data_IF_729542730144
#
_entry.id   IF_729542730144
#
_cell.length_a   1.000
_cell.length_b   1.000
_cell.length_c   1.000
_cell.angle_alpha   90.00
_cell.angle_beta   90.00
_cell.angle_gamma   90.00
#
_symmetry.space_group_name_H-M   'P 1'
#
loop_
_entity.id
_entity.type
_entity.pdbx_description
1 polymer ?
#
# COMPACT_ATOMS: atom_id res chain seq x y z
N UNK A 1 9.46 -55.77 -34.84
CA UNK A 1 9.43 -54.42 -34.56
C UNK A 1 8.74 -53.84 -33.59
N UNK A 2 9.31 -53.43 -32.66
CA UNK A 2 8.33 -53.40 -31.36
C UNK A 2 8.12 -51.31 -31.46
N UNK A 3 7.18 -50.99 -30.94
CA UNK A 3 6.99 -49.34 -31.18
C UNK A 3 7.44 -49.02 -29.49
N UNK A 4 8.40 -47.76 -29.98
CA UNK A 4 8.62 -47.45 -28.40
C UNK A 4 7.70 -46.27 -27.99
N UNK A 5 7.46 -46.99 -26.58
CA UNK A 5 6.31 -46.22 -25.59
C UNK A 5 7.21 -44.99 -25.44
N UNK A 6 7.58 -44.09 -26.05
CA UNK A 6 7.48 -42.34 -25.40
C UNK A 6 6.70 -41.94 -24.15
N UNK A 7 7.20 -42.39 -23.15
CA UNK A 7 6.56 -41.34 -21.59
C UNK A 7 7.05 -40.08 -21.75
N UNK A 8 6.71 -38.69 -22.26
CA UNK A 8 6.94 -37.83 -21.58
C UNK A 8 6.08 -37.74 -20.86
N UNK A 9 6.38 -37.50 -19.54
CA UNK A 9 6.00 -36.93 -18.22
C UNK A 9 5.80 -35.57 -18.57
N UNK A 10 4.86 -34.73 -19.57
CA UNK A 10 4.87 -32.83 -19.13
C UNK A 10 4.51 -32.90 -17.40
N UNK A 11 5.64 -32.42 -16.95
CA UNK A 11 5.77 -31.96 -15.60
C UNK A 11 4.55 -30.61 -15.94
N UNK A 12 3.58 -30.78 -15.27
CA UNK A 12 2.72 -29.80 -15.41
C UNK A 12 3.02 -28.51 -14.31
N UNK A 13 4.15 -27.55 -14.30
CA UNK A 13 4.07 -26.37 -13.26
C UNK A 13 2.69 -26.30 -13.00
N UNK A 14 2.62 -25.78 -12.04
CA UNK A 14 1.21 -25.45 -11.45
C UNK A 14 1.19 -23.79 -12.33
N UNK A 15 0.25 -23.49 -12.95
CA UNK A 15 0.20 -22.49 -13.93
C UNK A 15 0.22 -21.26 -12.46
N UNK A 16 1.13 -20.11 -13.30
CA UNK A 16 1.47 -19.06 -12.11
C UNK A 16 -0.10 -18.49 -12.07
N UNK A 17 -0.35 -18.10 -10.45
CA UNK A 17 -1.39 -17.57 -10.20
C UNK A 17 -1.31 -16.21 -11.29
N UNK A 18 -2.74 -16.00 -11.73
CA UNK A 18 -3.12 -14.49 -12.74
C UNK A 18 -2.41 -13.34 -11.68
N UNK A 19 -2.23 -12.05 -11.92
CA UNK A 19 -2.15 -11.21 -11.32
C UNK A 19 -3.49 -10.61 -10.99
N UNK A 20 -3.95 -10.43 -9.68
CA UNK A 20 -5.72 -10.23 -9.06
C UNK A 20 -6.11 -11.62 -8.49
N UNK A 21 -5.90 -12.99 -8.65
CA UNK A 21 -6.13 -13.57 -7.85
C UNK A 21 -5.93 -13.65 -6.37
N UNK A 22 -7.24 -13.93 -5.63
CA UNK A 22 -7.03 -13.68 -3.84
C UNK A 22 -6.35 -14.55 -3.44
N UNK A 23 -6.11 -16.06 -3.55
CA UNK A 23 -5.21 -16.86 -3.52
C UNK A 23 -3.97 -16.76 -3.93
N UNK A 24 -3.37 -15.97 -5.35
CA UNK A 24 -1.97 -15.74 -5.03
C UNK A 24 -1.13 -14.75 -4.01
N UNK A 25 -2.35 -13.79 -3.83
CA UNK A 25 -2.02 -12.65 -2.84
C UNK A 25 -1.87 -13.02 -1.64
N UNK A 26 -2.50 -13.94 -1.19
CA UNK A 26 -2.74 -14.79 0.32
C UNK A 26 -1.00 -15.57 0.68
N UNK A 27 -0.74 -16.27 -0.48
CA UNK A 27 0.15 -17.35 -0.74
C UNK A 27 1.90 -16.06 -0.96
N UNK A 28 1.33 -15.00 -1.54
CA UNK A 28 2.29 -13.92 -1.12
C UNK A 28 2.26 -13.34 0.39
N UNK A 29 1.30 -13.15 0.85
CA UNK A 29 1.59 -12.82 1.96
C UNK A 29 2.11 -13.47 3.19
N UNK A 30 1.94 -14.96 3.30
CA UNK A 30 2.20 -15.71 4.18
C UNK A 30 4.02 -16.37 4.15
N UNK A 31 4.79 -15.49 2.48
CA UNK A 31 6.24 -15.90 2.49
C UNK A 31 6.12 -14.44 2.68
N UNK A 32 5.83 -13.29 2.79
CA UNK A 32 5.96 -11.60 3.00
C UNK A 32 5.98 -11.83 4.84
N UNK A 33 4.98 -12.18 5.41
CA UNK A 33 5.13 -12.79 6.91
C UNK A 33 5.86 -13.57 7.66
N UNK A 34 6.50 -14.72 7.06
CA UNK A 34 7.38 -15.43 7.29
C UNK A 34 8.70 -14.28 7.25
N UNK A 35 9.22 -13.37 6.12
CA UNK A 35 10.49 -13.28 5.98
C UNK A 35 10.57 -12.03 7.13
N UNK A 36 9.43 -11.01 7.46
CA UNK A 36 8.79 -10.06 8.60
C UNK A 36 9.59 -10.72 9.95
N UNK A 37 8.65 -11.85 10.07
CA UNK A 37 8.79 -12.70 11.51
C UNK A 37 10.34 -13.17 11.96
N UNK A 38 10.83 -13.58 10.90
CA UNK A 38 12.09 -14.34 10.66
C UNK A 38 13.64 -13.52 10.60
N UNK A 39 13.88 -12.53 9.75
CA UNK A 39 14.25 -12.24 9.12
C UNK A 39 15.37 -11.20 10.24
N UNK A 40 16.47 -11.60 10.13
CA UNK A 40 17.47 -10.89 11.20
C UNK A 40 18.75 -9.72 10.42
N UNK A 41 18.15 -9.75 9.16
CA UNK A 41 19.21 -9.25 7.92
C UNK A 41 18.26 -7.53 8.33
N UNK A 42 19.74 -6.62 8.45
CA UNK A 42 19.79 -5.35 8.39
C UNK A 42 19.67 -4.38 6.62
N UNK A 43 19.04 -4.03 6.54
CA UNK A 43 19.21 -2.97 5.32
C UNK A 43 19.51 -1.60 5.63
N UNK A 44 20.34 -0.75 5.33
CA UNK A 44 20.89 0.00 5.94
C UNK A 44 20.88 0.26 7.63
N UNK A 45 20.34 1.40 8.04
CA UNK A 45 19.70 1.49 9.43
C UNK A 45 18.59 0.84 9.83
N UNK A 46 17.87 0.06 9.05
CA UNK A 46 16.54 -0.02 9.53
C UNK A 46 16.28 -2.22 9.42
N UNK A 47 15.85 -2.40 10.00
CA UNK A 47 15.26 -3.85 10.10
C UNK A 47 15.00 -4.58 8.75
N UNK A 48 15.00 -5.70 8.36
CA UNK A 48 14.25 -5.98 7.02
C UNK A 48 13.15 -6.53 7.60
N UNK A 49 12.83 -6.63 8.74
CA UNK A 49 11.80 -7.45 9.65
C UNK A 49 10.61 -6.17 9.57
N UNK A 50 11.32 -4.82 10.11
CA UNK A 50 10.45 -3.77 10.31
C UNK A 50 9.60 -3.33 8.60
N UNK A 51 10.43 -3.56 7.43
CA UNK A 51 10.61 -2.73 6.04
C UNK A 51 9.90 -3.49 5.56
N UNK A 52 9.90 -5.08 5.60
CA UNK A 52 8.97 -5.94 5.10
C UNK A 52 7.87 -6.28 5.79
N UNK A 53 7.56 -5.48 7.52
CA UNK A 53 6.43 -5.70 8.00
C UNK A 53 5.58 -4.98 7.85
N UNK A 54 5.79 -3.39 7.29
CA UNK A 54 4.94 -2.27 6.48
C UNK A 54 4.36 -2.79 5.44
N UNK A 55 5.39 -3.87 4.47
CA UNK A 55 4.45 -3.97 3.11
C UNK A 55 4.03 -5.41 3.82
N UNK A 56 4.15 -6.08 4.36
CA UNK A 56 3.06 -7.68 4.84
C UNK A 56 1.73 -7.09 5.41
N UNK A 57 1.66 -5.82 5.97
CA UNK A 57 0.63 -5.07 6.83
C UNK A 57 -0.55 -4.29 5.55
N UNK A 58 0.74 -4.01 4.39
CA UNK A 58 -0.16 -3.63 3.26
C UNK A 58 -1.08 -3.96 2.14
N UNK A 59 -0.38 -5.16 2.45
CA UNK A 59 -0.45 -6.45 1.41
C UNK A 59 -1.80 -7.09 1.67
N UNK A 60 -1.64 -7.04 3.61
CA UNK A 60 -2.86 -7.93 4.06
C UNK A 60 -4.07 -6.93 4.42
N UNK A 61 -4.05 -6.05 4.30
CA UNK A 61 -4.92 -4.67 4.36
C UNK A 61 -5.76 -4.68 3.30
N UNK A 62 -5.15 -4.66 1.76
CA UNK A 62 -5.72 -4.65 0.67
C UNK A 62 -6.23 -6.02 0.42
N UNK A 63 -6.04 -7.53 0.53
CA UNK A 63 -6.57 -8.21 0.72
C UNK A 63 -7.91 -8.45 1.69
N UNK A 64 -7.82 -8.17 2.40
CA UNK A 64 -8.83 -7.57 3.77
C UNK A 64 -9.78 -6.88 3.39
N UNK A 65 -9.73 -5.79 2.39
CA UNK A 65 -11.06 -4.69 2.12
C UNK A 65 -10.84 -5.65 1.05
N UNK A 66 -10.40 -6.07 -0.08
CA UNK A 66 -11.28 -6.62 -1.33
C UNK A 66 -11.95 -7.89 -0.79
N UNK A 67 -12.06 -8.19 0.02
CA UNK A 67 -12.90 -9.40 0.66
C UNK A 67 -14.36 -8.79 1.36
N UNK A 68 -14.51 -7.17 1.22
CA UNK A 68 -15.00 -6.77 1.85
C UNK A 68 -15.14 -5.91 3.27
N UNK A 69 -14.36 -6.47 4.03
CA UNK A 69 -13.72 -6.01 5.53
C UNK A 69 -13.58 -4.70 5.62
N UNK A 70 -13.63 -3.61 5.30
CA UNK A 70 -12.76 -2.24 5.38
C UNK A 70 -12.39 -2.30 6.73
N UNK A 71 -13.27 -2.22 7.96
CA UNK A 71 -12.62 -2.02 9.24
C UNK A 71 -11.41 -2.61 9.49
N UNK A 72 -11.38 -4.02 9.03
CA UNK A 72 -10.49 -4.92 9.26
C UNK A 72 -9.04 -4.61 8.58
N UNK A 73 -9.40 -3.85 7.16
CA UNK A 73 -8.19 -3.15 6.70
C UNK A 73 -7.83 -2.14 6.89
N UNK A 74 -8.55 -1.22 7.81
CA UNK A 74 -7.81 0.15 7.74
C UNK A 74 -7.08 -0.75 9.64
N UNK A 75 -7.35 -1.24 10.31
CA UNK A 75 -6.60 -2.07 11.51
C UNK A 75 -5.24 -2.58 10.77
N UNK A 76 -5.20 -2.88 9.31
CA UNK A 76 -3.66 -3.60 8.83
C UNK A 76 -3.27 -2.39 9.12
N UNK A 77 -3.65 -1.31 8.04
CA UNK A 77 -3.09 -0.22 7.48
C UNK A 77 -2.35 0.96 8.90
N UNK A 78 -3.42 0.84 9.62
CA UNK A 78 -2.78 1.46 11.02
C UNK A 78 -1.66 1.00 11.39
N UNK A 79 -1.61 -0.38 11.46
CA UNK A 79 -0.41 -0.97 11.61
C UNK A 79 1.19 -0.82 10.69
N UNK A 80 0.56 -0.94 9.92
CA UNK A 80 1.86 -0.71 8.86
C UNK A 80 2.29 0.80 9.16
N UNK A 81 1.27 2.19 9.30
CA UNK A 81 1.72 3.17 9.01
C UNK A 81 2.63 3.22 10.76
N UNK A 82 2.17 2.52 11.72
CA UNK A 82 3.14 2.43 13.14
C UNK A 82 4.46 1.84 12.83
N UNK A 83 4.75 1.35 11.89
CA UNK A 83 5.73 0.33 11.54
C UNK A 83 6.66 1.44 10.49
N UNK A 84 5.84 1.70 9.65
CA UNK A 84 6.18 2.91 8.95
C UNK A 84 7.36 4.67 10.25
N UNK A 85 6.25 4.67 11.05
CA UNK A 85 6.79 5.54 11.36
C UNK A 85 7.72 5.62 12.73
N UNK A 86 8.22 4.53 12.64
CA UNK A 86 9.03 3.60 13.64
C UNK A 86 10.66 3.37 12.90
N UNK A 87 10.14 3.97 11.59
CA UNK A 87 11.87 3.66 10.77
C UNK A 87 12.30 5.30 11.06
N UNK A 88 14.13 5.14 11.11
CA UNK A 88 14.93 6.25 11.47
C UNK A 88 14.99 7.10 9.85
N UNK A 89 15.29 8.14 9.96
CA UNK A 89 15.50 8.60 8.75
C UNK A 89 15.93 8.40 7.80
N UNK A 90 16.03 7.97 6.97
CA UNK A 90 16.75 7.73 5.45
C UNK A 90 16.86 8.47 4.20
N UNK A 91 17.49 8.63 3.17
CA UNK A 91 17.88 9.18 2.18
C UNK A 91 18.35 8.36 0.92
N UNK A 92 18.12 7.93 -0.33
CA UNK A 92 16.71 8.10 -0.47
C UNK A 92 15.79 7.15 0.62
N UNK A 93 14.41 7.34 0.84
CA UNK A 93 13.33 6.60 1.39
C UNK A 93 13.77 5.27 1.10
N UNK A 94 13.88 4.18 2.74
CA UNK A 94 13.44 2.65 1.76
C UNK A 94 12.72 2.29 1.76
N UNK A 95 11.47 2.52 1.76
CA UNK A 95 10.06 2.38 0.87
C UNK A 95 9.65 3.51 0.12
N UNK A 96 9.40 3.30 -0.91
CA UNK A 96 8.79 4.13 -2.19
C UNK A 96 7.53 4.99 -2.21
N UNK A 97 7.07 4.20 -0.78
CA UNK A 97 5.54 5.30 -0.81
C UNK A 97 5.06 4.93 1.03
N UNK A 98 4.51 6.02 1.49
CA UNK A 98 3.87 6.31 2.60
C UNK A 98 3.29 5.30 2.95
N UNK A 99 3.17 4.35 3.99
CA UNK A 99 1.52 3.50 4.36
C UNK A 99 0.61 4.49 4.72
N UNK A 100 0.82 5.66 4.89
CA UNK A 100 -0.69 6.88 4.99
C UNK A 100 -1.43 6.86 3.94
N UNK A 101 -0.96 6.49 2.92
CA UNK A 101 -1.84 6.40 1.54
C UNK A 101 -2.87 5.28 1.29
N UNK A 102 -2.22 4.37 2.43
CA UNK A 102 -3.49 3.00 2.05
C UNK A 102 -4.61 3.26 3.11
N UNK A 103 -4.03 3.54 4.38
CA UNK A 103 -4.86 4.22 5.45
C UNK A 103 -5.73 5.19 4.96
N UNK A 104 -5.03 6.54 4.48
CA UNK A 104 -6.10 7.07 4.22
C UNK A 104 -7.20 6.97 3.10
N UNK A 105 -6.73 6.27 1.99
CA UNK A 105 -7.80 5.77 1.22
C UNK A 105 -8.89 4.87 1.43
N UNK A 106 -8.90 3.57 2.72
CA UNK A 106 -9.85 2.91 3.42
C UNK A 106 -10.12 4.08 3.91
N UNK A 107 -9.98 5.07 4.90
CA UNK A 107 -10.58 5.82 5.64
C UNK A 107 -11.96 6.71 4.76
N UNK A 108 -11.46 6.91 3.70
CA UNK A 108 -12.09 7.94 2.89
C UNK A 108 -12.88 6.85 2.18
N UNK A 109 -12.87 5.32 1.80
CA UNK A 109 -13.75 4.44 1.15
C UNK A 109 -14.77 4.24 2.86
N UNK A 110 -14.63 4.08 3.97
CA UNK A 110 -15.40 3.75 5.66
C UNK A 110 -15.75 4.96 5.32
N UNK A 111 -15.75 6.69 5.05
CA UNK A 111 -16.35 7.46 4.75
C UNK A 111 -16.10 8.21 6.47
N UNK A 112 -14.95 7.81 6.92
CA UNK A 112 -14.18 8.29 7.62
C UNK A 112 -13.39 10.03 7.80
N UNK A 113 -13.89 10.43 7.38
CA UNK A 113 -13.46 11.80 6.87
C UNK A 113 -12.32 12.75 7.40
N UNK A 114 -12.96 12.40 8.74
CA UNK A 114 -11.88 13.68 9.53
C UNK A 114 -11.11 13.02 9.86
N UNK A 115 -10.66 11.76 10.03
CA UNK A 115 -9.47 10.81 10.13
C UNK A 115 -8.57 10.40 9.05
N UNK A 116 -9.60 10.60 7.81
CA UNK A 116 -8.50 11.14 6.46
C UNK A 116 -7.87 12.22 6.35
N UNK A 117 -8.74 13.05 6.84
CA UNK A 117 -7.95 14.28 6.89
C UNK A 117 -7.04 14.40 7.64
N UNK A 118 -6.92 14.33 9.00
CA UNK A 118 -5.94 14.15 9.65
C UNK A 118 -4.15 13.29 9.41
N UNK A 119 -4.66 12.16 8.61
CA UNK A 119 -3.77 11.30 8.02
C UNK A 119 -3.20 11.71 7.16
N UNK A 120 -4.02 12.53 6.01
CA UNK A 120 -3.26 13.16 4.89
C UNK A 120 -2.35 14.49 5.28
N UNK A 121 -2.77 14.64 6.22
CA UNK A 121 -2.06 16.33 6.99
C UNK A 121 -0.71 16.02 7.40
N UNK A 122 -0.42 14.52 8.52
CA UNK A 122 0.11 14.07 8.93
C UNK A 122 1.55 13.43 8.00
N UNK A 123 0.85 12.81 6.58
CA UNK A 123 1.81 12.57 5.60
C UNK A 123 2.84 13.51 4.97
N UNK A 124 1.56 14.87 4.37
CA UNK A 124 2.36 15.94 4.31
C UNK A 124 3.35 16.71 5.14
N UNK A 125 3.54 16.86 5.90
CA UNK A 125 4.28 17.41 7.63
C UNK A 125 5.74 16.85 6.74
N UNK A 126 5.73 15.17 6.47
CA UNK A 126 6.76 14.66 6.12
C UNK A 126 7.45 14.35 4.51
N UNK A 127 5.99 14.45 3.61
CA UNK A 127 6.31 14.47 2.03
C UNK A 127 5.84 16.07 1.82
N UNK A 128 6.13 17.07 1.80
CA UNK A 128 5.69 18.43 1.42
C UNK A 128 5.04 17.90 -0.51
N UNK A 129 3.91 18.86 -0.97
CA UNK A 129 3.63 18.25 -2.00
C UNK A 129 3.36 17.12 -2.89
N UNK A 130 3.40 16.16 -2.18
CA UNK A 130 2.79 15.00 -2.41
C UNK A 130 1.36 14.71 -3.19
N UNK A 131 1.48 14.31 -4.62
CA UNK A 131 0.44 14.58 -5.24
C UNK A 131 -0.66 13.47 -5.03
N UNK A 132 -0.34 12.25 -4.16
CA UNK A 132 -1.02 11.54 -3.55
C UNK A 132 -2.08 11.64 -2.38
N UNK A 133 -0.97 12.10 -1.84
CA UNK A 133 -1.45 12.43 -0.14
C UNK A 133 -2.81 13.97 -0.55
N UNK A 134 -2.19 14.69 -1.39
CA UNK A 134 -3.02 16.28 -1.47
C UNK A 134 -4.33 15.91 -2.29
N UNK A 135 -4.43 14.80 -3.03
CA UNK A 135 -5.65 14.33 -3.75
C UNK A 135 -6.59 13.56 -2.68
N UNK A 136 -5.98 12.62 -1.62
CA UNK A 136 -6.82 12.31 -0.91
C UNK A 136 -7.06 13.24 0.28
N UNK A 137 -6.68 14.37 0.60
CA UNK A 137 -6.64 15.51 1.57
C UNK A 137 -7.90 16.28 0.82
N UNK A 138 -7.72 16.96 -0.34
CA UNK A 138 -9.07 17.29 -1.02
C UNK A 138 -10.08 16.20 -1.44
N UNK A 139 -10.38 15.06 -1.43
CA UNK A 139 -11.30 14.48 -1.41
C UNK A 139 -11.74 14.21 0.11
N UNK A 140 -10.57 13.72 1.16
CA UNK A 140 -11.72 14.11 2.32
C UNK A 140 -12.29 15.27 2.76
N UNK A 141 -11.81 16.69 2.58
CA UNK A 141 -12.21 17.85 2.59
C UNK A 141 -13.26 17.99 1.79
N UNK A 142 -13.61 17.81 0.53
CA UNK A 142 -14.77 18.32 0.02
C UNK A 142 -16.18 17.13 0.29
N UNK A 143 -16.00 15.90 0.43
CA UNK A 143 -16.50 14.77 1.31
C UNK A 143 -17.12 15.54 2.88
N UNK A 144 -16.43 16.00 3.16
CA UNK A 144 -17.37 17.26 4.59
C UNK A 144 -17.82 18.57 4.66
N UNK A 145 -17.74 18.99 2.99
CA UNK A 145 -18.31 20.20 2.98
C UNK A 145 -17.68 21.38 2.85
N UNK A 146 -15.74 20.78 3.13
CA UNK A 146 -15.12 21.95 3.39
C UNK A 146 -14.18 22.15 1.86
N UNK A 147 -13.44 23.27 2.01
CA UNK A 147 -12.77 23.67 0.56
C UNK A 147 -11.37 24.26 1.16
N UNK A 148 -10.27 24.04 0.73
CA UNK A 148 -8.90 24.61 1.19
C UNK A 148 -8.43 25.11 -0.40
N UNK A 149 -8.16 25.73 -1.04
CA UNK A 149 -7.51 26.64 -2.25
C UNK A 149 -6.20 26.53 -2.13
N UNK A 150 -5.33 26.41 -1.58
CA UNK A 150 -4.11 26.08 -0.84
C UNK A 150 -3.95 24.71 -1.34
N UNK A 151 -4.42 23.59 -1.14
CA UNK A 151 -4.35 22.20 -0.98
C UNK A 151 -4.74 21.76 -2.71
N UNK A 152 -5.76 22.74 -3.01
CA UNK A 152 -6.25 22.79 -4.39
C UNK A 152 -4.93 23.06 -5.35
N UNK A 153 -4.53 24.01 -5.35
CA UNK A 153 -3.74 24.76 -6.24
C UNK A 153 -2.26 24.29 -5.75
N UNK A 154 -1.55 23.60 -4.59
CA UNK A 154 -0.49 22.13 -4.91
C UNK A 154 -0.56 21.25 -5.11
N UNK A 155 -2.39 20.22 -5.05
CA UNK A 155 -2.25 19.48 -6.23
C UNK A 155 -2.19 19.51 -7.56
N UNK A 156 -2.92 20.98 -8.01
CA UNK A 156 -3.11 21.34 -9.62
C UNK A 156 -1.65 21.20 -9.99
N UNK A 157 -0.31 21.83 -9.17
CA UNK A 157 0.73 22.39 -9.47
C UNK A 157 1.61 20.25 -9.48
N UNK A 158 1.58 19.93 -8.41
CA UNK A 158 2.29 18.31 -8.61
C UNK A 158 1.61 17.63 -9.72
N UNK A 159 0.66 17.57 -9.97
CA UNK A 159 0.24 16.93 -11.65
C UNK A 159 0.09 17.76 -12.61
N UNK A 160 0.83 19.13 -12.82
CA UNK A 160 1.06 19.92 -13.87
C UNK A 160 1.97 18.94 -14.60
N UNK A 161 2.79 18.02 -14.87
CA UNK A 161 3.09 17.22 -15.69
C UNK A 161 2.85 15.77 -15.79
N UNK A 162 1.87 15.28 -15.47
CA UNK A 162 1.38 13.90 -15.62
C UNK A 162 0.12 13.74 -16.37
N UNK A 163 0.53 12.75 -16.99
CA UNK A 163 -0.80 12.18 -18.22
C UNK A 163 -1.53 11.02 -18.30
N UNK A 164 -1.18 11.13 -16.70
CA UNK A 164 -2.32 9.95 -15.72
C UNK A 164 -2.71 10.75 -14.62
N UNK A 165 -4.29 9.57 -14.43
CA UNK A 165 -4.99 10.23 -13.64
C UNK A 165 -5.10 9.11 -12.25
N UNK A 166 -4.93 10.04 -11.21
CA UNK A 166 -5.51 8.69 -9.90
C UNK A 166 -6.55 8.86 -9.81
N UNK A 167 -7.42 8.38 -8.88
CA UNK A 167 -8.97 8.28 -8.42
C UNK A 167 -8.73 8.05 -7.02
N UNK A 168 -7.66 7.65 -6.06
CA UNK A 168 -7.39 7.52 -4.53
C UNK A 168 -6.01 8.11 -4.57
N UNK A 169 -5.56 8.05 -3.60
CA UNK A 169 -3.97 8.08 -2.84
C UNK A 169 -3.55 6.65 -2.63
N UNK A 170 -4.04 5.66 -3.52
CA UNK A 170 -3.09 4.38 -3.53
C UNK A 170 -3.66 3.69 -4.77
N UNK A 171 -2.77 3.17 -5.33
CA UNK A 171 -2.84 2.55 -6.68
C UNK A 171 -3.29 1.01 -6.36
#
# INVERSE_FOLDING_TARGET
MAPVAGGGGESVLPAEPRRGEPEFAKAYLAKVKKVADTSKVEFRNHSAARLVGVLANVLDGEITRMAGDVPGAIAKFETAVKLDDEMDYDEPEPLPFPARHWLGAALVEAKRFSDAEAVYKKDLEQHPHNGWALLGLQQALKAQGKSDPAVDADLAKSWSRSDTWIKASRF
#
